data_IF_043744898183
#
_entry.id   IF_043744898183
#
_cell.length_a   1.000
_cell.length_b   1.000
_cell.length_c   1.000
_cell.angle_alpha   90.00
_cell.angle_beta   90.00
_cell.angle_gamma   90.00
#
_symmetry.space_group_name_H-M   'P 1'
#
loop_
_entity.id
_entity.type
_entity.pdbx_description
1 polymer ?
#
# COMPACT_ATOMS: atom_id res chain seq x y z
N UNK A 1 -26.98 -48.87 -51.45
CA UNK A 1 -26.13 -48.14 -50.64
C UNK A 1 -25.53 -46.85 -51.04
N UNK A 2 -26.08 -46.35 -52.45
CA UNK A 2 -25.56 -45.27 -52.81
C UNK A 2 -26.47 -43.98 -52.12
N UNK A 3 -27.46 -44.57 -51.72
CA UNK A 3 -28.67 -43.34 -51.29
C UNK A 3 -28.68 -43.33 -49.71
N UNK A 4 -28.37 -44.24 -49.37
CA UNK A 4 -27.71 -44.38 -47.35
C UNK A 4 -26.47 -43.28 -47.24
N UNK A 5 -25.50 -43.47 -48.29
CA UNK A 5 -24.24 -42.64 -48.08
C UNK A 5 -24.62 -41.08 -48.35
N UNK A 6 -25.53 -40.66 -49.47
CA UNK A 6 -26.10 -39.46 -49.77
C UNK A 6 -26.55 -38.75 -48.73
N UNK A 7 -27.30 -39.62 -48.00
CA UNK A 7 -28.19 -39.15 -46.86
C UNK A 7 -27.47 -38.48 -45.72
N UNK A 8 -26.33 -39.63 -45.22
CA UNK A 8 -25.13 -39.41 -44.21
C UNK A 8 -24.29 -38.17 -44.80
N UNK A 9 -24.03 -37.70 -45.53
CA UNK A 9 -23.39 -36.82 -45.86
C UNK A 9 -23.80 -35.74 -46.29
N UNK A 10 -25.28 -35.27 -46.39
CA UNK A 10 -26.02 -34.58 -46.08
C UNK A 10 -26.05 -33.83 -44.98
N UNK A 11 -26.43 -35.44 -43.99
CA UNK A 11 -26.99 -34.73 -42.50
C UNK A 11 -25.12 -34.60 -41.47
N UNK A 12 -24.33 -34.47 -42.39
CA UNK A 12 -22.63 -34.37 -41.81
C UNK A 12 -22.75 -32.61 -42.42
N UNK A 13 -22.97 -32.49 -43.57
CA UNK A 13 -23.14 -31.30 -44.24
C UNK A 13 -24.22 -29.84 -43.02
N UNK A 14 -24.74 -30.37 -43.07
CA UNK A 14 -26.00 -29.62 -42.47
C UNK A 14 -25.67 -29.67 -41.02
N UNK A 15 -25.50 -30.45 -40.19
CA UNK A 15 -24.61 -30.46 -38.77
C UNK A 15 -23.47 -29.49 -38.56
N UNK A 16 -23.13 -29.82 -39.59
CA UNK A 16 -21.28 -29.07 -39.52
C UNK A 16 -22.09 -26.84 -40.05
N UNK A 17 -22.75 -27.22 -40.80
CA UNK A 17 -23.40 -25.50 -41.16
C UNK A 17 -24.26 -25.21 -39.70
N UNK A 18 -24.88 -26.14 -38.91
CA UNK A 18 -25.25 -25.55 -37.89
C UNK A 18 -24.42 -25.08 -36.43
N UNK A 19 -23.04 -26.35 -36.54
CA UNK A 19 -22.23 -26.01 -35.85
C UNK A 19 -21.43 -24.70 -36.01
N UNK A 20 -21.04 -24.48 -37.24
CA UNK A 20 -20.45 -23.20 -37.53
C UNK A 20 -21.54 -21.40 -37.63
N UNK A 21 -22.72 -21.70 -37.32
CA UNK A 21 -23.32 -20.51 -36.98
C UNK A 21 -23.48 -20.43 -35.63
N UNK A 22 -23.78 -21.59 -34.97
CA UNK A 22 -23.60 -21.70 -33.14
C UNK A 22 -22.73 -21.22 -32.11
N UNK A 23 -21.09 -20.79 -33.02
CA UNK A 23 -20.21 -20.47 -32.50
C UNK A 23 -19.46 -19.11 -32.91
N UNK A 24 -20.32 -18.37 -33.10
CA UNK A 24 -19.68 -16.53 -32.30
C UNK A 24 -19.17 -16.73 -31.26
N UNK A 25 -18.33 -17.10 -30.78
CA UNK A 25 -17.51 -17.11 -29.81
C UNK A 25 -16.86 -15.48 -29.45
N UNK A 26 -18.11 -14.21 -29.39
CA UNK A 26 -17.94 -13.03 -28.92
C UNK A 26 -16.66 -13.34 -27.71
N UNK A 27 -14.82 -13.81 -28.07
CA UNK A 27 -14.57 -13.13 -27.19
C UNK A 27 -14.63 -11.63 -26.91
N UNK A 28 -15.05 -11.00 -25.34
CA UNK A 28 -14.86 -9.94 -25.62
C UNK A 28 -13.47 -9.71 -25.52
N UNK A 29 -12.58 -8.74 -26.09
CA UNK A 29 -11.38 -8.98 -26.00
C UNK A 29 -10.99 -8.36 -24.59
N UNK A 30 -9.83 -8.24 -23.82
CA UNK A 30 -9.37 -8.31 -22.73
C UNK A 30 -9.49 -6.84 -23.13
N UNK A 31 -10.33 -5.64 -22.34
CA UNK A 31 -10.05 -4.52 -22.38
C UNK A 31 -8.53 -4.62 -22.59
N UNK A 32 -7.22 -4.01 -23.30
CA UNK A 32 -6.07 -3.48 -22.94
C UNK A 32 -6.23 -2.80 -22.00
N UNK A 33 -4.76 -2.38 -21.03
CA UNK A 33 -5.55 -1.23 -19.85
C UNK A 33 -4.84 -0.18 -20.79
N UNK A 34 -5.36 1.08 -21.24
CA UNK A 34 -4.97 2.33 -22.02
C UNK A 34 -3.63 2.48 -21.20
N UNK A 35 -2.59 2.63 -21.77
CA UNK A 35 -1.24 3.40 -20.97
C UNK A 35 -1.04 4.86 -21.84
N UNK A 36 -1.83 5.64 -20.89
CA UNK A 36 -1.53 7.49 -21.80
C UNK A 36 -0.58 7.65 -21.14
N UNK A 37 0.79 7.33 -21.74
CA UNK A 37 2.22 8.41 -21.07
C UNK A 37 3.04 8.43 -22.25
N UNK A 38 4.03 9.57 -21.99
CA UNK A 38 4.91 10.21 -22.54
C UNK A 38 6.09 9.84 -21.77
N UNK A 39 7.19 9.27 -22.51
CA UNK A 39 8.77 9.03 -21.74
C UNK A 39 9.96 9.90 -22.54
N UNK A 40 10.53 11.18 -22.13
CA UNK A 40 11.68 11.71 -22.59
C UNK A 40 12.81 11.16 -22.39
N UNK A 41 13.32 11.52 -23.07
CA UNK A 41 15.09 11.07 -22.91
C UNK A 41 15.78 12.41 -24.04
N UNK A 42 16.93 13.25 -23.40
CA UNK A 42 17.10 14.17 -24.66
C UNK A 42 18.70 15.07 -23.65
N UNK A 43 18.97 15.85 -24.44
CA UNK A 43 20.22 16.72 -23.76
C UNK A 43 19.85 17.62 -22.67
N UNK A 44 20.37 18.28 -22.10
CA UNK A 44 20.29 19.03 -21.05
C UNK A 44 21.64 20.14 -20.77
N UNK A 45 20.76 21.59 -21.73
CA UNK A 45 21.92 22.88 -22.17
C UNK A 45 21.63 23.40 -21.17
N UNK A 46 22.76 24.26 -19.78
CA UNK A 46 22.24 25.33 -18.98
C UNK A 46 23.67 26.32 -20.08
N UNK A 47 22.65 27.52 -20.05
CA UNK A 47 23.14 28.86 -20.58
C UNK A 47 25.44 29.05 -19.89
N UNK A 48 25.75 29.44 -20.29
CA UNK A 48 26.96 29.68 -20.25
C UNK A 48 27.93 28.03 -20.16
N UNK A 49 27.36 27.10 -20.51
CA UNK A 49 28.29 25.94 -20.95
C UNK A 49 28.35 25.11 -19.64
N UNK A 50 27.53 25.93 -18.55
CA UNK A 50 27.46 25.00 -16.89
C UNK A 50 27.11 23.80 -17.08
N UNK A 51 27.87 22.79 -17.08
CA UNK A 51 27.54 21.24 -16.13
C UNK A 51 25.60 21.35 -15.92
N UNK A 52 25.09 20.42 -16.30
CA UNK A 52 23.48 20.04 -15.82
C UNK A 52 23.78 18.23 -14.81
N UNK A 53 24.65 18.13 -14.89
CA UNK A 53 24.82 16.86 -13.87
C UNK A 53 24.58 16.74 -12.77
N UNK A 54 24.10 15.77 -12.25
CA UNK A 54 23.52 15.72 -10.96
C UNK A 54 22.19 16.76 -10.60
N UNK A 55 22.37 17.42 -11.08
CA UNK A 55 20.59 17.93 -11.37
C UNK A 55 18.96 17.25 -11.27
N UNK A 56 17.93 17.85 -10.57
CA UNK A 56 16.90 17.05 -10.61
C UNK A 56 16.11 17.22 -12.02
N UNK A 57 15.71 16.95 -12.81
CA UNK A 57 15.14 16.93 -13.59
C UNK A 57 13.31 16.82 -13.31
N UNK A 58 12.60 17.69 -13.55
CA UNK A 58 10.58 16.87 -13.40
C UNK A 58 9.94 17.45 -14.24
N UNK A 59 9.06 16.97 -14.84
CA UNK A 59 7.67 17.80 -15.70
C UNK A 59 6.69 17.93 -14.97
N UNK A 60 5.95 18.98 -15.32
CA UNK A 60 4.28 19.86 -14.76
C UNK A 60 3.74 19.91 -15.11
N UNK A 61 2.68 19.46 -15.54
CA UNK A 61 1.42 19.11 -16.50
C UNK A 61 0.12 19.96 -15.71
N UNK A 62 -0.37 21.41 -14.93
CA UNK A 62 -1.51 21.48 -14.25
C UNK A 62 -0.81 21.37 -12.66
N UNK A 63 -1.69 20.31 -12.14
CA UNK A 63 -1.41 19.91 -10.72
C UNK A 63 -0.22 18.62 -10.49
N UNK A 64 -0.17 17.78 -11.84
CA UNK A 64 0.61 16.92 -11.94
C UNK A 64 2.43 16.87 -11.75
N UNK A 65 2.62 16.29 -11.53
CA UNK A 65 4.29 16.92 -11.01
C UNK A 65 4.82 15.12 -11.53
N UNK A 66 5.95 14.78 -12.20
CA UNK A 66 6.40 13.68 -12.37
C UNK A 66 7.25 13.61 -10.98
N UNK A 67 7.77 11.99 -11.03
CA UNK A 67 9.18 11.39 -10.24
C UNK A 67 10.53 12.30 -10.81
N UNK A 68 11.46 12.44 -10.15
CA UNK A 68 12.58 13.61 -10.65
C UNK A 68 13.43 12.47 -11.18
N UNK A 69 13.73 13.18 -12.09
CA UNK A 69 15.07 12.24 -12.97
C UNK A 69 16.30 12.84 -12.70
N UNK A 70 17.53 12.28 -12.71
CA UNK A 70 18.93 12.89 -12.41
C UNK A 70 19.70 13.32 -14.06
N UNK A 71 19.88 13.96 -13.86
CA UNK A 71 20.59 14.13 -14.90
C UNK A 71 21.97 13.73 -15.35
N UNK A 72 22.61 13.32 -16.20
CA UNK A 72 24.02 12.47 -16.20
C UNK A 72 24.03 10.92 -15.13
N UNK A 73 22.71 10.96 -14.58
CA UNK A 73 22.84 9.65 -13.80
C UNK A 73 23.21 8.53 -14.86
N UNK A 74 22.49 7.81 -16.16
CA UNK A 74 22.56 6.72 -16.64
C UNK A 74 22.95 6.78 -17.94
N UNK A 75 23.72 8.14 -18.15
CA UNK A 75 24.21 8.12 -19.76
C UNK A 75 25.41 8.73 -19.70
N UNK A 76 25.38 9.55 -20.86
CA UNK A 76 26.67 10.74 -21.08
C UNK A 76 26.40 11.64 -20.24
N UNK A 77 27.27 12.28 -20.16
CA UNK A 77 27.08 14.02 -19.56
C UNK A 77 26.11 15.09 -20.52
N UNK A 78 25.66 15.65 -19.45
CA UNK A 78 24.35 16.50 -19.27
C UNK A 78 23.24 16.02 -20.69
N UNK A 79 23.02 14.24 -20.45
CA UNK A 79 22.16 13.76 -21.01
C UNK A 79 20.71 13.48 -19.63
N UNK A 80 19.68 13.18 -19.74
CA UNK A 80 18.63 12.53 -19.38
C UNK A 80 17.74 11.52 -19.97
N UNK A 81 17.32 10.23 -19.26
CA UNK A 81 16.64 9.61 -19.82
C UNK A 81 15.94 8.61 -19.04
N UNK A 82 14.68 8.51 -19.38
CA UNK A 82 13.41 7.96 -18.81
C UNK A 82 12.17 8.70 -18.04
N UNK A 83 12.63 9.85 -18.41
CA UNK A 83 11.67 10.96 -17.59
C UNK A 83 10.04 10.75 -18.39
N UNK A 84 9.46 9.80 -17.30
CA UNK A 84 8.17 9.36 -17.24
C UNK A 84 6.80 10.30 -17.02
N UNK A 85 6.23 11.08 -17.76
CA UNK A 85 4.53 11.42 -17.92
C UNK A 85 3.76 10.70 -17.77
N UNK A 86 3.74 10.31 -16.73
CA UNK A 86 1.80 9.43 -16.80
C UNK A 86 0.94 9.93 -15.73
N UNK A 87 0.24 11.05 -15.96
CA UNK A 87 -0.91 11.62 -15.09
C UNK A 87 -2.08 10.77 -15.28
N UNK A 88 -3.53 10.65 -14.25
CA UNK A 88 -4.15 10.00 -14.08
C UNK A 88 -5.03 9.40 -15.43
N UNK A 89 -5.21 8.21 -15.81
CA UNK A 89 -6.09 8.56 -16.74
C UNK A 89 -7.20 9.34 -17.05
N UNK A 90 -6.78 9.66 -18.65
CA UNK A 90 -8.30 10.70 -19.30
C UNK A 90 -8.19 11.92 -18.76
N UNK A 91 -6.94 12.20 -17.77
CA UNK A 91 -6.84 13.55 -17.46
C UNK A 91 -5.48 14.80 -18.31
N UNK A 92 -5.40 15.52 -17.82
CA UNK A 92 -4.36 16.04 -18.85
C UNK A 92 -4.19 16.27 -20.25
N UNK A 93 -5.23 15.45 -20.67
CA UNK A 93 -4.75 15.32 -22.54
C UNK A 93 -5.12 16.76 -22.78
N UNK A 94 -3.93 16.97 -23.90
CA UNK A 94 -3.95 18.13 -24.58
C UNK A 94 -3.38 19.39 -23.55
N UNK A 95 -3.13 19.30 -22.09
CA UNK A 95 -2.32 20.37 -21.31
C UNK A 95 -0.75 20.55 -21.76
N UNK A 96 -0.42 21.48 -21.51
CA UNK A 96 0.96 21.84 -21.70
C UNK A 96 2.00 21.04 -20.75
N UNK A 97 3.14 20.67 -21.12
CA UNK A 97 4.31 19.96 -20.15
C UNK A 97 5.44 21.04 -19.99
N UNK A 98 5.26 21.18 -19.04
CA UNK A 98 6.36 22.26 -18.54
C UNK A 98 8.10 21.19 -17.85
N UNK A 99 9.16 21.62 -18.19
CA UNK A 99 10.14 21.21 -17.86
C UNK A 99 10.81 21.50 -16.98
N UNK A 100 11.05 21.29 -15.54
CA UNK A 100 11.97 22.13 -14.50
C UNK A 100 13.12 21.54 -13.92
N UNK A 101 14.09 21.87 -13.87
CA UNK A 101 15.60 21.86 -13.37
C UNK A 101 15.59 22.23 -11.81
N UNK A 102 15.78 21.28 -10.96
CA UNK A 102 15.56 21.64 -9.27
C UNK A 102 14.92 22.39 -8.92
N UNK A 103 13.33 22.28 -9.59
CA UNK A 103 12.16 23.20 -9.29
C UNK A 103 12.13 24.37 -8.68
N UNK A 104 13.28 25.06 -9.94
CA UNK A 104 13.64 26.54 -9.66
C UNK A 104 13.64 27.19 -11.17
N UNK A 105 13.77 26.46 -12.28
CA UNK A 105 14.22 26.98 -13.40
C UNK A 105 13.42 25.89 -14.19
N UNK A 106 12.43 26.70 -15.41
CA UNK A 106 11.82 25.86 -16.32
C UNK A 106 12.89 26.24 -17.50
N UNK A 107 12.39 24.88 -18.48
CA UNK A 107 13.53 24.92 -19.61
C UNK A 107 12.63 26.35 -20.71
N UNK A 108 13.09 26.53 -21.80
CA UNK A 108 12.66 27.09 -22.80
C UNK A 108 11.98 26.67 -23.65
N UNK A 109 11.79 25.12 -23.85
CA UNK A 109 10.78 24.47 -23.92
C UNK A 109 9.70 23.60 -23.59
N UNK A 110 8.81 23.44 -24.19
CA UNK A 110 7.52 23.05 -23.60
C UNK A 110 6.57 21.70 -24.81
N UNK A 111 6.46 21.21 -24.12
CA UNK A 111 5.56 19.75 -24.60
C UNK A 111 4.33 19.60 -24.82
N UNK A 112 3.24 19.25 -25.43
CA UNK A 112 1.43 19.13 -25.14
C UNK A 112 1.65 17.69 -25.23
N UNK A 113 0.84 17.41 -23.70
CA UNK A 113 0.45 15.90 -23.53
C UNK A 113 -0.95 15.08 -24.47
N UNK A 114 -0.54 15.06 -26.33
CA UNK A 114 -0.95 14.26 -26.45
C UNK A 114 -0.08 12.93 -27.71
N UNK A 115 -0.69 11.83 -28.22
CA UNK A 115 -0.19 11.29 -29.08
C UNK A 115 0.40 11.66 -30.20
N UNK A 116 1.95 11.62 -30.38
CA UNK A 116 2.47 12.65 -32.03
C UNK A 116 2.60 11.48 -32.48
N UNK A 117 1.40 11.84 -33.85
CA UNK A 117 1.79 10.95 -35.03
C UNK A 117 3.18 11.10 -35.86
N UNK A 118 3.41 9.87 -36.88
CA UNK A 118 4.72 10.60 -37.67
C UNK A 118 4.34 11.66 -38.75
N UNK A 119 3.67 11.80 -38.94
CA UNK A 119 3.10 13.16 -39.93
C UNK A 119 2.95 14.22 -38.70
N UNK A 120 3.68 14.32 -37.93
CA UNK A 120 3.03 15.56 -37.13
C UNK A 120 2.00 15.94 -36.72
N UNK A 121 1.05 15.05 -36.26
CA UNK A 121 -0.50 15.32 -36.06
C UNK A 121 -0.23 15.22 -34.57
N UNK A 122 -1.56 15.22 -34.41
CA UNK A 122 -1.39 14.85 -32.63
C UNK A 122 -3.01 14.33 -32.60
N UNK A 123 -2.67 13.08 -31.78
CA UNK A 123 -3.84 12.26 -31.18
C UNK A 123 -4.23 12.23 -29.34
N UNK A 124 -5.86 12.46 -29.33
CA UNK A 124 -5.99 12.87 -28.23
C UNK A 124 -6.23 11.18 -27.75
N UNK A 125 -5.94 10.21 -27.93
CA UNK A 125 -6.75 8.94 -27.95
C UNK A 125 -5.80 7.77 -28.32
N UNK A 126 -4.08 7.23 -27.09
CA UNK A 126 -3.52 6.56 -27.37
C UNK A 126 -3.58 6.01 -26.35
N UNK A 127 -2.81 4.26 -26.65
CA UNK A 127 -3.05 3.49 -25.53
C UNK A 127 -1.77 2.71 -25.36
N UNK A 128 -0.40 3.41 -26.10
CA UNK A 128 0.67 2.80 -25.84
C UNK A 128 1.71 3.98 -25.47
N UNK A 129 2.48 3.47 -24.27
CA UNK A 129 3.58 4.85 -23.85
C UNK A 129 4.04 5.15 -25.16
N UNK A 130 4.56 6.51 -25.30
CA UNK A 130 4.91 7.18 -26.38
C UNK A 130 6.61 7.62 -25.61
N UNK A 131 7.85 7.12 -27.18
CA UNK A 131 9.07 7.93 -26.46
C UNK A 131 9.49 8.97 -27.29
N UNK A 132 9.95 9.91 -27.01
CA UNK A 132 10.44 11.02 -27.31
C UNK A 132 12.21 11.64 -27.13
N UNK A 133 12.86 12.00 -27.90
CA UNK A 133 13.48 12.87 -27.81
C UNK A 133 13.40 14.06 -27.79
N UNK A 134 13.89 14.78 -26.59
CA UNK A 134 13.36 16.09 -26.46
C UNK A 134 14.70 17.04 -25.69
N UNK A 135 15.43 17.54 -26.14
CA UNK A 135 16.55 18.64 -25.71
C UNK A 135 16.01 19.74 -24.91
N UNK A 136 17.06 19.92 -24.21
CA UNK A 136 16.27 20.87 -22.90
C UNK A 136 16.98 21.96 -22.64
N UNK A 137 16.86 23.84 -22.47
CA UNK A 137 17.92 24.18 -22.52
C UNK A 137 17.18 25.27 -21.18
N UNK A 138 17.92 25.52 -20.52
CA UNK A 138 17.99 26.53 -19.45
C UNK A 138 18.38 27.75 -19.67
N UNK A 139 18.12 28.58 -18.89
CA UNK A 139 18.78 30.24 -19.28
C UNK A 139 19.63 30.41 -18.11
N UNK A 140 19.48 29.82 -16.87
CA UNK A 140 20.53 29.75 -16.15
C UNK A 140 20.67 28.28 -15.13
N UNK A 141 21.76 28.49 -14.44
CA UNK A 141 21.96 27.08 -13.55
C UNK A 141 21.54 27.27 -12.44
N UNK A 142 20.78 26.32 -12.05
CA UNK A 142 19.82 26.22 -10.20
C UNK A 142 21.03 27.20 -9.79
N UNK A 143 20.28 28.11 -8.55
CA UNK A 143 21.17 28.80 -7.54
C UNK A 143 21.15 27.51 -6.49
N UNK A 144 22.24 27.47 -6.08
CA UNK A 144 22.02 26.12 -4.75
C UNK A 144 21.28 26.65 -3.52
N UNK A 145 19.94 25.83 -3.72
CA UNK A 145 19.33 26.45 -2.59
C UNK A 145 20.01 26.05 -1.26
N UNK A 146 19.90 27.59 -0.75
CA UNK A 146 20.88 27.46 0.73
C UNK A 146 20.05 26.37 1.57
N UNK A 147 20.73 25.30 1.70
CA UNK A 147 20.60 24.30 2.74
C UNK A 147 20.37 24.88 3.89
N UNK A 148 19.09 25.05 4.48
CA UNK A 148 19.28 25.87 5.40
C UNK A 148 19.64 25.68 6.32
N UNK A 149 21.01 26.60 6.83
CA UNK A 149 21.77 26.74 8.04
C UNK A 149 20.85 26.82 9.37
N UNK A 150 20.81 25.78 9.97
CA UNK A 150 20.17 25.06 10.74
C UNK A 150 20.22 26.14 11.94
N UNK A 151 19.77 27.67 11.90
CA UNK A 151 19.54 28.15 13.01
C UNK A 151 19.12 28.03 14.05
N UNK A 152 20.04 27.98 15.23
CA UNK A 152 19.67 27.00 16.45
C UNK A 152 18.80 27.54 17.08
N UNK A 153 17.61 27.22 16.47
CA UNK A 153 16.11 26.99 17.13
C UNK A 153 16.31 26.34 18.74
N UNK A 154 16.19 27.56 19.68
CA UNK A 154 15.99 26.58 20.82
C UNK A 154 15.16 24.98 20.49
N UNK A 155 15.81 23.93 20.59
CA UNK A 155 14.81 22.97 20.48
C UNK A 155 13.72 23.16 21.28
N UNK A 156 12.80 22.91 21.02
CA UNK A 156 11.80 22.46 22.17
C UNK A 156 11.83 21.26 22.61
N UNK A 157 12.69 21.13 23.99
CA UNK A 157 12.89 19.90 24.47
C UNK A 157 11.36 19.28 23.99
N UNK A 158 11.37 18.23 23.23
CA UNK A 158 10.54 17.34 23.39
C UNK A 158 10.16 17.18 24.81
N UNK A 159 8.71 18.11 25.01
CA UNK A 159 7.61 17.38 25.77
C UNK A 159 7.40 15.94 25.75
N UNK A 160 8.89 15.12 26.57
CA UNK A 160 8.73 14.07 26.35
C UNK A 160 7.56 13.18 26.04
N UNK A 161 6.96 12.61 24.91
CA UNK A 161 5.72 12.09 24.51
C UNK A 161 5.75 10.70 25.77
N UNK A 162 4.99 11.24 26.88
CA UNK A 162 4.78 9.76 28.26
C UNK A 162 4.73 8.66 27.09
N UNK A 163 6.08 7.99 27.10
CA UNK A 163 5.73 6.59 26.56
C UNK A 163 4.90 5.89 27.62
N UNK A 164 3.74 5.51 26.82
CA UNK A 164 2.86 4.39 27.70
C UNK A 164 3.50 3.50 27.62
N UNK A 165 3.98 2.53 28.65
CA UNK A 165 4.04 1.26 28.26
C UNK A 165 2.91 -0.05 28.11
N UNK A 166 2.72 -0.86 27.66
CA UNK A 166 2.20 -1.97 27.55
C UNK A 166 1.62 -3.16 28.54
N UNK A 167 0.99 -3.80 28.76
CA UNK A 167 1.16 -4.58 30.02
C UNK A 167 1.70 -6.18 29.33
N UNK A 168 2.28 -6.70 30.65
CA UNK A 168 3.42 -8.02 30.23
C UNK A 168 2.31 -9.16 30.98
N UNK A 169 2.44 -9.91 30.40
CA UNK A 169 1.98 -11.14 30.85
C UNK A 169 2.65 -12.03 31.36
N UNK A 170 2.68 -12.52 32.58
CA UNK A 170 3.33 -14.21 33.03
C UNK A 170 2.74 -14.96 33.62
N UNK A 171 2.59 -16.34 32.83
CA UNK A 171 2.44 -17.41 33.16
C UNK A 171 3.12 -18.91 33.60
N UNK A 172 3.04 -18.83 34.19
CA UNK A 172 3.81 -20.17 34.88
C UNK A 172 3.34 -21.07 36.33
N UNK A 173 4.11 -22.12 36.44
CA UNK A 173 3.99 -23.05 37.98
C UNK A 173 4.55 -22.19 39.31
N UNK A 174 4.20 -22.27 40.22
CA UNK A 174 4.68 -21.13 41.53
C UNK A 174 4.78 -22.90 42.25
N UNK A 175 6.17 -22.61 43.03
CA UNK A 175 6.54 -23.80 43.80
C UNK A 175 7.03 -23.27 45.07
N UNK A 176 6.63 -23.87 46.23
CA UNK A 176 7.02 -23.66 47.34
C UNK A 176 7.60 -24.73 48.70
N UNK A 177 9.02 -24.91 49.18
CA UNK A 177 9.54 -25.99 49.65
C UNK A 177 9.72 -27.37 48.65
N UNK A 178 9.78 -26.97 47.59
CA UNK A 178 9.73 -28.43 46.43
C UNK A 178 8.12 -28.81 46.50
N UNK A 179 7.18 -28.11 47.04
CA UNK A 179 5.75 -28.40 46.31
C UNK A 179 5.01 -27.14 45.84
N UNK A 180 4.10 -27.58 44.47
CA UNK A 180 3.05 -26.91 44.24
C UNK A 180 2.81 -25.72 45.50
N UNK A 181 2.54 -24.48 45.18
CA UNK A 181 1.94 -23.49 45.89
C UNK A 181 0.35 -23.91 45.79
N UNK A 182 -0.44 -23.75 46.97
CA UNK A 182 -1.56 -24.10 47.24
C UNK A 182 -2.73 -23.54 46.34
N UNK A 183 -3.67 -23.93 45.96
CA UNK A 183 -5.26 -23.06 45.32
C UNK A 183 -5.16 -21.78 46.42
N UNK A 184 -5.85 -21.13 45.28
CA UNK A 184 -6.22 -20.11 46.60
C UNK A 184 -5.37 -18.91 47.01
N UNK A 185 -4.22 -18.95 47.05
CA UNK A 185 -2.78 -18.29 47.37
C UNK A 185 -2.46 -17.23 46.00
N UNK A 186 -2.80 -16.03 46.65
CA UNK A 186 -2.68 -14.39 45.65
C UNK A 186 -0.87 -14.32 45.41
N UNK A 187 -0.60 -14.50 44.37
CA UNK A 187 0.77 -14.27 43.82
C UNK A 187 0.61 -12.38 43.05
N UNK A 188 1.66 -11.37 43.47
CA UNK A 188 1.51 -10.32 42.78
C UNK A 188 3.24 -9.52 42.25
N UNK A 189 3.33 -8.68 41.55
CA UNK A 189 4.43 -8.70 41.14
C UNK A 189 4.64 -7.00 41.57
N UNK A 190 5.94 -6.81 42.15
CA UNK A 190 6.38 -5.04 42.54
C UNK A 190 7.30 -4.61 40.98
N UNK A 191 7.24 -3.42 40.64
CA UNK A 191 8.40 -3.00 40.06
C UNK A 191 8.80 -1.59 40.57
N UNK A 192 9.97 -1.38 40.81
CA UNK A 192 10.19 -0.45 42.01
C UNK A 192 8.92 0.29 43.29
N UNK A 193 8.16 1.50 42.50
CA UNK A 193 6.60 1.54 43.51
C UNK A 193 5.38 0.58 42.84
N UNK A 194 5.43 0.48 41.91
CA UNK A 194 4.46 -0.41 41.09
C UNK A 194 3.94 -1.39 41.78
N UNK A 195 2.70 -1.73 42.35
CA UNK A 195 2.55 -2.81 43.05
C UNK A 195 1.41 -4.00 41.62
N UNK A 196 1.25 -4.77 40.93
CA UNK A 196 0.28 -5.34 40.56
C UNK A 196 -0.77 -5.29 41.15
N UNK A 197 -2.34 -6.04 40.52
CA UNK A 197 -3.12 -6.61 40.71
C UNK A 197 -2.66 -8.01 40.81
N UNK A 198 -3.13 -9.04 42.07
CA UNK A 198 -2.60 -10.31 42.43
C UNK A 198 -3.78 -11.26 41.45
N UNK A 199 -3.12 -11.89 41.21
CA UNK A 199 -3.41 -13.33 40.70
C UNK A 199 -3.50 -14.50 41.58
N UNK A 200 -4.64 -15.32 41.61
CA UNK A 200 -5.14 -16.68 42.67
C UNK A 200 -4.19 -17.59 42.08
N UNK A 201 -3.17 -18.20 42.48
CA UNK A 201 -3.01 -19.75 42.10
C UNK A 201 -4.06 -20.71 42.38
N UNK A 202 -3.58 -21.71 41.35
CA UNK A 202 -4.97 -23.03 41.10
C UNK A 202 -3.99 -23.69 40.46
N UNK A 203 -3.90 -25.11 41.01
CA UNK A 203 -3.28 -26.03 40.83
C UNK A 203 -1.91 -25.64 40.93
N UNK A 204 -1.15 -24.77 41.04
CA UNK A 204 -0.07 -24.61 41.25
C UNK A 204 0.40 -23.54 40.25
N UNK A 205 -0.27 -23.18 39.40
CA UNK A 205 -0.63 -22.13 38.33
C UNK A 205 -0.65 -21.11 38.49
N UNK A 206 -0.52 -20.18 37.67
CA UNK A 206 -1.12 -18.38 37.70
C UNK A 206 -0.56 -18.10 36.69
N UNK A 207 -1.13 -16.56 36.13
CA UNK A 207 -1.54 -15.85 35.54
C UNK A 207 -1.31 -14.57 35.98
N UNK A 208 -0.44 -13.94 35.90
CA UNK A 208 -0.46 -12.48 36.32
C UNK A 208 0.08 -11.29 35.26
N UNK A 209 -0.66 -10.34 35.40
CA UNK A 209 -0.34 -9.04 34.57
C UNK A 209 -0.15 -8.03 34.86
N UNK A 210 1.27 -6.87 34.49
CA UNK A 210 2.08 -6.30 35.05
C UNK A 210 1.89 -5.20 34.23
N UNK A 211 1.26 -4.25 34.22
CA UNK A 211 0.70 -2.72 33.82
C UNK A 211 1.49 -1.62 34.13
N UNK A 212 2.79 -1.06 34.76
CA UNK A 212 3.10 -0.32 35.40
C UNK A 212 2.88 1.23 34.67
N UNK A 213 2.48 1.18 33.61
CA UNK A 213 1.86 2.38 32.20
C UNK A 213 3.16 3.22 32.05
N UNK A 214 3.82 3.89 33.25
CA UNK A 214 4.76 5.09 32.75
C UNK A 214 6.35 4.02 32.34
N UNK A 215 7.01 4.85 31.67
CA UNK A 215 8.41 4.51 31.21
C UNK A 215 9.43 4.07 32.57
N UNK A 216 8.99 5.04 33.39
CA UNK A 216 10.64 4.84 34.72
C UNK A 216 10.28 3.38 35.08
N UNK A 217 9.49 2.67 34.85
CA UNK A 217 9.59 1.13 35.02
C UNK A 217 9.69 0.30 34.09
N UNK A 218 10.40 0.87 32.50
CA UNK A 218 11.16 0.12 31.77
C UNK A 218 12.52 -0.28 31.89
N UNK A 219 12.96 -1.59 31.90
CA UNK A 219 13.81 -2.06 32.31
C UNK A 219 14.61 -2.46 33.79
N UNK A 220 13.02 -1.70 34.51
CA UNK A 220 13.49 -2.05 36.13
C UNK A 220 12.59 -3.83 36.24
N UNK A 221 13.47 -4.02 37.79
CA UNK A 221 13.07 -5.68 37.65
C UNK A 221 11.84 -5.56 38.67
N UNK A 222 11.44 -6.87 37.77
CA UNK A 222 10.01 -7.50 38.02
C UNK A 222 10.48 -8.47 39.28
N UNK A 223 9.29 -8.30 40.47
CA UNK A 223 9.49 -9.39 40.95
C UNK A 223 8.62 -9.32 42.09
N UNK A 224 8.57 -10.62 41.88
CA UNK A 224 7.22 -11.37 42.27
C UNK A 224 7.20 -12.11 44.21
N UNK A 225 5.94 -11.69 44.43
CA UNK A 225 5.23 -12.10 45.69
C UNK A 225 4.10 -12.82 46.47
N UNK A 226 4.52 -13.82 47.45
CA UNK A 226 3.20 -13.80 47.91
C UNK A 226 3.14 -13.53 49.18
N UNK A 227 2.21 -12.72 49.44
CA UNK A 227 1.84 -11.93 50.87
C UNK A 227 3.43 -10.99 50.99
N UNK A 228 4.28 -11.52 51.57
CA UNK A 228 5.53 -10.67 51.63
C UNK A 228 6.73 -11.67 51.65
N UNK A 229 6.80 -12.51 50.50
CA UNK A 229 7.93 -13.43 50.30
C UNK A 229 7.97 -13.22 49.23
N UNK A 230 9.56 -13.24 48.42
CA UNK A 230 9.85 -12.67 47.53
C UNK A 230 10.14 -14.40 46.84
N UNK A 231 9.96 -14.17 45.44
CA UNK A 231 10.68 -15.48 44.50
C UNK A 231 11.79 -15.50 44.47
N UNK A 232 12.49 -15.99 43.87
CA UNK A 232 13.90 -16.18 44.20
C UNK A 232 14.23 -15.83 41.74
N UNK A 233 12.86 -15.86 41.21
CA UNK A 233 13.12 -15.18 40.06
C UNK A 233 12.90 -13.80 39.89
N UNK A 234 13.66 -13.20 39.18
CA UNK A 234 13.18 -11.80 38.65
C UNK A 234 13.98 -11.22 37.46
N UNK A 235 12.98 -10.35 36.40
CA UNK A 235 13.62 -10.36 35.34
C UNK A 235 13.42 -8.88 35.23
N UNK A 236 14.18 -8.32 34.17
CA UNK A 236 14.05 -6.65 33.59
C UNK A 236 12.86 -6.71 33.09
N UNK A 237 11.34 -5.72 33.45
CA UNK A 237 10.40 -5.21 32.88
C UNK A 237 10.74 -5.06 31.42
N UNK A 238 9.95 -5.64 30.03
CA UNK A 238 9.91 -5.42 29.16
C UNK A 238 8.18 -4.91 28.97
N UNK A 239 7.69 -4.02 27.93
CA UNK A 239 6.57 -3.99 27.56
C UNK A 239 5.98 -4.71 26.32
N UNK A 240 4.86 -5.19 26.34
CA UNK A 240 4.17 -5.73 25.38
C UNK A 240 4.75 -7.27 25.04
N UNK A 241 4.90 -7.65 26.61
CA UNK A 241 5.77 -9.49 26.16
C UNK A 241 4.82 -10.47 26.85
N UNK A 242 4.60 -11.51 26.20
CA UNK A 242 4.09 -12.58 26.83
C UNK A 242 4.86 -13.68 27.58
N UNK A 243 4.98 -13.80 28.73
CA UNK A 243 6.70 -15.11 29.16
C UNK A 243 5.64 -16.39 29.55
N UNK A 244 5.08 -17.33 29.02
CA UNK A 244 5.29 -18.41 29.21
C UNK A 244 5.98 -19.21 29.90
N UNK A 245 5.38 -20.65 30.86
CA UNK A 245 6.55 -21.37 31.66
C UNK A 245 7.36 -21.00 32.76
N UNK A 246 7.08 -19.46 33.12
CA UNK A 246 7.68 -18.73 33.86
C UNK A 246 7.24 -19.71 35.20
N UNK A 247 8.79 -20.22 35.95
CA UNK A 247 8.52 -20.78 37.00
C UNK A 247 9.29 -20.12 38.31
N UNK A 248 8.46 -20.07 39.22
CA UNK A 248 8.35 -18.51 40.60
C UNK A 248 8.88 -19.86 42.07
N UNK A 249 9.98 -19.50 42.26
CA UNK A 249 10.19 -20.22 42.97
C UNK A 249 10.13 -19.67 44.55
N UNK A 250 9.43 -20.21 45.38
CA UNK A 250 9.19 -19.51 46.59
C UNK A 250 10.25 -20.14 48.47
N UNK A 251 10.96 -19.29 48.97
CA UNK A 251 11.53 -20.28 50.18
C UNK A 251 10.12 -20.73 51.10
N UNK A 252 9.39 -20.40 51.40
CA UNK A 252 8.13 -20.47 52.28
C UNK A 252 7.44 -19.83 51.82
N UNK A 253 5.66 -20.46 51.91
CA UNK A 253 4.81 -19.57 51.87
C UNK A 253 3.60 -19.57 52.89
N UNK A 254 3.07 -19.25 53.21
CA UNK A 254 2.22 -19.25 54.47
C UNK A 254 0.93 -20.20 53.89
N UNK A 255 0.71 -21.45 54.99
CA UNK A 255 -0.35 -22.33 54.37
C UNK A 255 -1.65 -21.73 54.48
N UNK A 256 -2.60 -22.09 53.33
CA UNK A 256 -3.85 -21.61 53.39
C UNK A 256 -4.47 -21.92 54.67
N UNK A 257 -5.29 -20.13 54.90
CA UNK A 257 -6.08 -20.28 55.73
C UNK A 257 -7.38 -20.79 55.24
N UNK A 258 -8.03 -22.10 55.96
CA UNK A 258 -8.87 -23.04 55.85
C UNK A 258 -10.30 -22.12 55.64
N UNK A 259 -10.77 -21.67 54.73
CA UNK A 259 -12.22 -21.44 54.35
C UNK A 259 -13.21 -21.54 55.06
N UNK A 260 -13.79 -21.47 56.03
CA UNK A 260 -15.15 -21.76 57.09
C UNK A 260 -15.86 -22.49 55.96
N UNK A 261 -15.49 -23.67 56.59
CA UNK A 261 -16.99 -24.43 55.78
C UNK A 261 -18.38 -23.96 56.46
N UNK A 262 -19.02 -23.35 55.41
CA UNK A 262 -20.51 -22.95 56.33
C UNK A 262 -20.79 -24.76 56.72
N UNK A 263 -21.22 -24.43 58.08
CA UNK A 263 -21.73 -25.18 58.58
C UNK A 263 -23.13 -25.81 58.36
N UNK A 264 -23.69 -26.94 57.44
CA UNK A 264 -25.40 -26.69 57.08
C UNK A 264 -25.99 -26.50 58.22
N UNK A 265 -26.67 -25.48 57.99
CA UNK A 265 -27.52 -24.83 58.74
C UNK A 265 -28.63 -26.13 59.34
N UNK A 266 -28.81 -26.59 60.16
CA UNK A 266 -30.26 -27.51 60.12
C UNK A 266 -31.20 -27.63 59.58
N UNK A 267 -31.73 -27.89 58.52
CA UNK A 267 -32.80 -27.74 57.59
C UNK A 267 -34.10 -27.69 58.73
N UNK A 268 -34.80 -26.57 58.62
CA UNK A 268 -36.01 -26.57 59.51
C UNK A 268 -37.52 -27.80 58.99
N UNK A 269 -37.41 -28.48 60.41
CA UNK A 269 -39.32 -29.69 59.80
C UNK A 269 -39.80 -28.69 59.62
N UNK A 270 -40.88 -29.14 58.24
CA UNK A 270 -42.49 -28.40 57.59
C UNK A 270 -43.22 -27.97 58.59
N UNK A 271 -43.26 -26.54 59.04
CA UNK A 271 -44.59 -26.47 59.73
C UNK A 271 -45.38 -26.10 58.30
N UNK A 272 -46.42 -26.42 59.21
CA UNK A 272 -47.77 -26.92 57.89
C UNK A 272 -47.96 -25.07 57.91
N UNK A 273 -48.74 -24.61 57.08
CA UNK A 273 -49.12 -23.00 56.49
C UNK A 273 -50.40 -22.77 56.89
N UNK A 274 -50.48 -21.66 57.74
CA UNK A 274 -51.30 -21.13 57.51
C UNK A 274 -50.96 -19.51 56.33
N UNK A 275 -52.23 -18.83 55.40
CA UNK A 275 -52.64 -17.76 54.91
C UNK A 275 -52.05 -16.65 54.90
N UNK A 276 -52.28 -15.95 53.97
CA UNK A 276 -51.90 -14.92 53.42
C UNK A 276 -52.03 -13.78 54.32
N UNK A 277 -50.89 -12.55 54.24
CA UNK A 277 -50.87 -11.16 55.29
C UNK A 277 -50.09 -10.71 54.07
N UNK A 278 -50.61 -9.59 53.45
CA UNK A 278 -50.07 -7.99 52.17
C UNK A 278 -49.28 -7.62 53.09
N UNK A 279 -47.91 -7.52 53.62
CA UNK A 279 -47.18 -5.55 53.61
C UNK A 279 -46.17 -5.86 52.93
N UNK A 280 -45.45 -4.59 52.07
CA UNK A 280 -45.06 -4.62 51.01
C UNK A 280 -43.41 -4.06 51.08
N UNK A 281 -42.89 -3.78 50.03
CA UNK A 281 -41.33 -3.60 49.91
C UNK A 281 -40.09 -4.48 49.57
N UNK A 282 -39.95 -4.84 48.33
CA UNK A 282 -38.38 -4.29 48.45
C UNK A 282 -37.81 -4.45 46.62
N UNK A 283 -37.84 -3.25 45.98
CA UNK A 283 -37.36 -2.90 44.40
C UNK A 283 -36.04 -3.53 44.69
N UNK A 284 -35.65 -4.14 43.50
CA UNK A 284 -34.50 -4.93 43.53
C UNK A 284 -33.43 -3.59 43.59
N UNK A 285 -32.08 -3.73 43.86
CA UNK A 285 -30.81 -2.67 43.52
C UNK A 285 -30.58 -3.36 42.38
N UNK A 286 -30.85 -2.79 40.96
CA UNK A 286 -30.32 -2.66 39.51
C UNK A 286 -28.76 -2.66 40.04
N UNK A 287 -28.15 -3.73 39.51
CA UNK A 287 -26.67 -3.60 39.62
C UNK A 287 -26.43 -2.47 38.24
N UNK A 288 -25.99 -1.33 38.49
CA UNK A 288 -25.20 -0.40 37.76
C UNK A 288 -24.09 -0.76 37.43
N UNK A 289 -23.76 -1.16 35.90
CA UNK A 289 -22.36 -1.90 35.64
C UNK A 289 -21.08 -0.37 35.86
N UNK A 290 -20.71 -0.97 36.92
CA UNK A 290 -19.50 0.03 36.83
C UNK A 290 -18.80 0.22 35.53
N UNK A 291 -18.45 1.87 35.03
CA UNK A 291 -17.97 1.92 33.50
C UNK A 291 -17.03 1.55 34.03
N UNK A 292 -16.06 0.85 33.24
CA UNK A 292 -14.93 0.46 33.37
C UNK A 292 -13.77 2.18 32.89
N UNK A 293 -12.66 2.56 33.83
CA UNK A 293 -12.17 3.66 33.17
C UNK A 293 -11.96 3.58 31.66
N UNK A 294 -12.49 4.58 31.01
CA UNK A 294 -12.24 4.83 29.64
C UNK A 294 -10.90 6.13 29.82
N UNK A 295 -9.76 5.06 29.23
CA UNK A 295 -8.98 6.14 29.13
C UNK A 295 -8.82 7.20 28.07
N UNK A 296 -9.00 8.89 28.95
CA UNK A 296 -8.95 9.90 28.54
C UNK A 296 -7.57 10.48 28.25
N UNK A 297 -7.69 10.37 26.62
CA UNK A 297 -6.03 10.90 26.87
C UNK A 297 -6.28 12.48 26.96
N UNK A 298 -5.02 12.73 27.68
CA UNK A 298 -4.72 13.96 27.95
C UNK A 298 -4.50 15.00 26.69
N UNK A 299 -5.23 16.23 26.74
CA UNK A 299 -5.31 16.94 25.59
C UNK A 299 -3.99 17.10 25.37
N UNK A 300 -3.26 17.04 24.21
CA UNK A 300 -2.45 17.42 23.50
C UNK A 300 -2.44 19.07 23.06
N UNK A 301 -1.70 19.90 24.14
CA UNK A 301 -2.11 21.16 23.45
C UNK A 301 -1.21 21.13 22.03
N UNK A 302 -2.33 21.92 21.28
CA UNK A 302 -1.99 22.37 19.58
C UNK A 302 -1.56 23.89 19.31
N UNK A 303 0.30 23.38 19.14
CA UNK A 303 0.59 24.86 18.65
C UNK A 303 -0.03 25.71 18.07
N UNK A 304 -0.70 27.07 18.38
CA UNK A 304 -0.70 28.10 17.64
C UNK A 304 -0.11 28.28 16.53
N UNK A 305 -0.35 27.98 15.02
CA UNK A 305 0.69 27.72 14.11
C UNK A 305 0.91 29.87 13.89
N UNK A 306 2.39 30.08 13.78
CA UNK A 306 2.45 31.71 13.60
C UNK A 306 2.66 31.65 12.22
N UNK A 307 2.11 32.67 11.98
CA UNK A 307 1.42 33.17 10.39
C UNK A 307 2.70 33.31 9.61
N UNK A 308 2.98 32.21 8.75
CA UNK A 308 4.11 32.64 7.89
C UNK A 308 3.85 33.98 6.72
N UNK A 309 4.94 35.10 6.58
CA UNK A 309 4.65 36.41 6.12
C UNK A 309 4.38 35.90 4.55
N UNK A 310 3.13 36.37 3.90
CA UNK A 310 2.37 36.05 2.55
C UNK A 310 3.76 36.87 1.77
N UNK A 311 4.65 36.32 0.65
CA UNK A 311 5.15 36.78 -0.62
C UNK A 311 4.12 37.70 -1.54
N UNK A 312 4.58 38.86 -1.79
CA UNK A 312 4.05 40.00 -2.52
C UNK A 312 3.78 39.10 -4.07
N UNK A 313 2.84 39.06 -5.00
CA UNK A 313 2.81 38.44 -6.33
C UNK A 313 3.58 39.20 -6.72
N UNK A 314 4.67 39.04 -8.01
CA UNK A 314 4.71 40.04 -9.25
C UNK A 314 3.65 39.68 -10.40
N UNK A 315 3.64 41.11 -10.94
CA UNK A 315 2.84 41.24 -11.90
C UNK A 315 3.20 40.48 -13.66
N UNK A 316 1.50 39.75 -13.90
CA UNK A 316 1.46 38.74 -15.06
C UNK A 316 1.65 39.44 -16.17
N UNK A 317 2.78 39.28 -17.01
CA UNK A 317 3.07 39.74 -18.56
C UNK A 317 1.89 38.76 -19.20
N UNK A 318 1.13 39.92 -20.11
CA UNK A 318 -0.08 39.24 -20.92
C UNK A 318 0.71 38.16 -22.49
N UNK A 319 0.08 37.35 -22.22
CA UNK A 319 -0.21 36.23 -23.39
C UNK A 319 -0.65 36.18 -24.65
N UNK A 320 -1.18 37.74 -25.15
CA UNK A 320 -1.44 37.72 -26.11
C UNK A 320 -0.09 37.90 -27.46
N UNK A 321 0.44 37.94 -27.59
CA UNK A 321 1.96 38.65 -28.43
C UNK A 321 2.34 37.15 -29.56
N UNK A 322 2.40 35.97 -28.62
CA UNK A 322 2.90 35.04 -29.07
C UNK A 322 2.74 34.19 -30.12
N UNK A 323 1.10 34.27 -30.54
CA UNK A 323 0.52 33.11 -31.04
C UNK A 323 0.93 33.70 -33.24
N UNK A 324 1.12 34.83 -32.84
CA UNK A 324 1.21 35.21 -34.16
C UNK A 324 2.62 34.86 -34.53
N UNK A 325 3.83 34.37 -34.32
CA UNK A 325 4.99 34.02 -34.64
C UNK A 325 4.82 32.85 -35.44
N UNK A 326 4.61 31.57 -35.09
CA UNK A 326 4.84 30.25 -35.20
C UNK A 326 3.95 29.99 -36.90
N UNK A 327 3.41 30.15 -37.08
CA UNK A 327 2.16 30.17 -38.09
C UNK A 327 3.08 30.25 -39.73
N UNK A 328 4.61 30.60 -39.51
CA UNK A 328 4.92 30.99 -40.98
C UNK A 328 6.34 29.83 -41.23
N UNK A 329 6.45 28.89 -40.63
CA UNK A 329 7.53 27.83 -41.24
C UNK A 329 6.82 26.27 -41.46
N UNK A 330 6.51 25.88 -42.48
CA UNK A 330 6.91 24.78 -43.55
C UNK A 330 5.28 24.61 -44.03
N UNK A 331 5.63 24.72 -44.47
CA UNK A 331 5.17 24.13 -46.05
C UNK A 331 6.36 23.31 -46.57
N UNK A 332 6.21 22.02 -47.40
CA UNK A 332 6.92 21.83 -48.16
C UNK A 332 8.13 20.31 -47.91
N UNK A 333 7.23 19.20 -47.68
CA UNK A 333 8.19 17.79 -48.09
C UNK A 333 6.95 16.61 -48.48
N UNK A 334 6.89 16.42 -49.75
CA UNK A 334 6.37 15.35 -50.00
C UNK A 334 6.92 13.89 -50.01
N UNK A 335 5.96 12.76 -49.69
CA UNK A 335 6.68 11.25 -50.04
C UNK A 335 7.93 10.88 -49.73
N UNK A 336 7.47 9.51 -49.28
CA UNK A 336 7.42 8.39 -49.19
C UNK A 336 7.72 7.44 -48.22
N UNK A 337 6.94 6.37 -47.92
CA UNK A 337 6.97 4.75 -47.73
C UNK A 337 6.92 4.73 -46.38
N UNK A 338 5.94 3.24 -46.36
CA UNK A 338 6.24 1.91 -45.22
C UNK A 338 5.09 1.96 -44.23
N UNK A 339 4.05 1.70 -45.05
CA UNK A 339 2.94 0.86 -43.72
C UNK A 339 3.47 -0.24 -43.04
N UNK A 340 3.28 0.16 -41.69
CA UNK A 340 2.86 -1.02 -40.98
C UNK A 340 2.12 -1.24 -39.81
N UNK A 341 0.85 -0.39 -39.62
CA UNK A 341 -0.05 -0.19 -38.31
C UNK A 341 -0.99 -0.96 -39.12
N UNK A 342 -1.39 -1.79 -37.74
CA UNK A 342 -2.67 -2.75 -37.42
C UNK A 342 -3.82 -1.44 -36.53
N UNK A 343 -4.66 -0.61 -37.39
CA UNK A 343 -5.50 -0.76 -36.46
C UNK A 343 -6.51 -1.35 -36.33
N UNK A 344 -7.56 -1.67 -35.06
CA UNK A 344 -8.05 -2.32 -34.60
C UNK A 344 -9.90 -2.57 -34.83
N UNK A 345 -9.78 -1.62 -36.21
CA UNK A 345 -10.95 -1.92 -37.11
C UNK A 345 -11.06 -1.77 -38.20
N UNK A 346 -10.73 -2.78 -39.12
CA UNK A 346 -10.66 -3.05 -40.19
C UNK A 346 -10.57 -4.68 -40.50
N UNK A 347 -12.17 -4.90 -41.30
CA UNK A 347 -12.22 -6.34 -42.15
C UNK A 347 -10.69 -7.10 -42.51
N UNK A 348 -10.24 -8.93 -41.80
CA UNK A 348 -9.15 -8.73 -42.30
C UNK A 348 -8.93 -8.64 -43.99
N UNK A 349 -7.88 -8.57 -44.44
CA UNK A 349 -6.78 -8.02 -45.71
C UNK A 349 -6.73 -9.63 -45.84
N UNK A 350 -7.83 -9.58 -47.19
CA UNK A 350 -7.20 -11.22 -48.15
C UNK A 350 -5.75 -11.80 -47.83
N UNK A 351 -4.67 -10.97 -47.66
CA UNK A 351 -3.57 -11.51 -47.92
C UNK A 351 -3.26 -12.34 -46.69
N UNK A 352 -3.67 -12.41 -45.23
CA UNK A 352 -3.17 -13.38 -44.71
C UNK A 352 -3.70 -14.29 -44.64
N UNK A 353 -5.07 -14.55 -45.36
CA UNK A 353 -5.88 -15.88 -45.40
C UNK A 353 -4.96 -16.96 -46.57
N UNK A 354 -4.67 -16.07 -47.78
CA UNK A 354 -3.59 -16.95 -48.37
C UNK A 354 -2.69 -17.35 -48.12
N UNK A 355 -1.92 -16.83 -46.77
CA UNK A 355 -0.50 -17.89 -46.14
C UNK A 355 -0.96 -19.05 -45.52
N UNK A 356 -2.01 -18.88 -45.13
CA UNK A 356 -2.42 -20.05 -44.17
C UNK A 356 -2.84 -21.18 -45.50
N UNK A 357 -3.04 -20.90 -46.63
CA UNK A 357 -3.40 -22.61 -47.55
C UNK A 357 -1.82 -22.64 -48.46
N UNK A 358 -1.20 -22.05 -47.74
CA UNK A 358 0.28 -22.98 -48.64
C UNK A 358 0.87 -23.98 -48.35
N UNK A 359 0.59 -24.02 -46.75
CA UNK A 359 0.78 -25.52 -46.37
C UNK A 359 0.35 -26.99 -46.70
N UNK A 360 -0.96 -26.51 -47.69
CA UNK A 360 -1.90 -27.41 -47.36
C UNK A 360 -1.78 -27.71 -49.76
N UNK A 361 -1.34 -26.79 -50.46
CA UNK A 361 -0.93 -26.63 -51.32
C UNK A 361 0.33 -27.42 -51.91
N UNK A 362 1.14 -27.57 -50.43
CA UNK A 362 2.69 -28.06 -50.99
C UNK A 362 2.25 -29.79 -50.92
N UNK A 363 1.60 -30.12 -49.56
CA UNK A 363 0.96 -31.54 -49.55
C UNK A 363 0.48 -32.18 -50.53
N UNK A 364 -0.74 -31.62 -51.47
CA UNK A 364 -0.98 -31.76 -52.23
C UNK A 364 -0.31 -32.26 -53.57
N UNK A 365 0.56 -31.61 -54.02
CA UNK A 365 1.53 -31.79 -55.35
C UNK A 365 2.23 -33.04 -55.48
N UNK A 366 2.67 -32.63 -53.85
CA UNK A 366 3.78 -34.19 -53.49
C UNK A 366 3.34 -35.89 -53.69
N UNK A 367 1.52 -35.59 -53.56
CA UNK A 367 1.33 -37.39 -53.58
C UNK A 367 0.51 -37.75 -55.32
N UNK A 368 0.26 -36.44 -56.11
CA UNK A 368 -0.03 -37.25 -57.23
C UNK A 368 1.07 -37.35 -58.02
N UNK A 369 2.37 -36.57 -57.76
CA UNK A 369 3.43 -37.13 -58.53
C UNK A 369 4.33 -38.87 -58.40
N UNK A 370 3.87 -39.31 -57.52
CA UNK A 370 4.26 -40.23 -56.69
C UNK A 370 3.11 -41.75 -57.23
N UNK A 371 2.11 -41.45 -57.63
CA UNK A 371 1.30 -42.12 -58.04
C UNK A 371 1.28 -42.03 -60.10
N UNK A 372 1.31 -40.99 -60.46
CA UNK A 372 1.91 -41.14 -62.18
C UNK A 372 3.32 -41.74 -62.59
N UNK A 373 3.94 -42.41 -61.18
CA UNK A 373 5.51 -43.21 -61.62
C UNK A 373 5.35 -44.44 -61.21
N UNK A 374 4.59 -45.18 -60.68
CA UNK A 374 4.15 -46.62 -60.66
C UNK A 374 3.28 -47.61 -61.40
N UNK A 375 2.76 -46.68 -62.52
CA UNK A 375 1.81 -47.53 -63.18
C UNK A 375 2.10 -47.14 -64.94
N UNK A 376 3.27 -46.78 -65.16
CA UNK A 376 3.80 -46.74 -66.89
C UNK A 376 4.81 -47.85 -66.83
#
# INVERSE_FOLDING_TARGET
>A
MKKAISFYILIICVVSAIIAVSTSITVQGAEVPQITSLIFYGGVEISNGDSADGYKLTAKIGDYETQPVIVGADGPSDRYYGLLVNPPQGTHVGDTIEFWLEGQIVAGETEVFLYENPDGSYDTNWALPQQREFDLSFSNKPVATATPTATPTLTPTPTATPVILKPSFYEGRAIAQSQPVNDGIEIYAKVGDYVSDPAIVLDGNYFLTVDPVDEKYFELKVEFYIANIKAIQSEPFASDIYRSDFLLVFPSVPASTPVPTNTPTPSPVPTVAPTATLVPTKVPPTSTPTAEPDRTPTPTVIPTMTVTPTTTPTPVVDLAATIVAQNKKMADMEETGGFCSANSDGTASLGMIGLLFIPLLLIGRNKMGYWLRKNS
#
